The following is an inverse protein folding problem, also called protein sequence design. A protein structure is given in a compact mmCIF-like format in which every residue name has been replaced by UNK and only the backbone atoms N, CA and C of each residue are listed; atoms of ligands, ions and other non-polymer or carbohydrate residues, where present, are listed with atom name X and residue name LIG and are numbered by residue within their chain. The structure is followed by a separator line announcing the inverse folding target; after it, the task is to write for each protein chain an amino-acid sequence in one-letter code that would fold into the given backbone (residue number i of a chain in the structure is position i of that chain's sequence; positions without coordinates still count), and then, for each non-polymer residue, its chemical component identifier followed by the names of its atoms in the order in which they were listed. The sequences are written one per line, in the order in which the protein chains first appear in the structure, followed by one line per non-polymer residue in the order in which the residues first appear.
data_IF_513400564324
#
_entry.id   IF_513400564324
#
_cell.length_a   1.000
_cell.length_b   1.000
_cell.length_c   1.000
_cell.angle_alpha   90.00
_cell.angle_beta   90.00
_cell.angle_gamma   90.00
#
_symmetry.space_group_name_H-M   'P 1'
#
loop_
_entity.id
_entity.type
_entity.pdbx_description
1 polymer ?
#
# COMPACT_ATOMS: atom_id res chain seq x y z
N UNK A 1 -3.66 -52.94 -10.58
CA UNK A 1 -2.46 -52.42 -9.75
C UNK A 1 -3.51 -50.56 -10.33
N UNK A 2 -3.85 -49.97 -9.30
CA UNK A 2 -4.16 -49.03 -8.72
C UNK A 2 -2.87 -47.06 -8.81
N UNK A 3 -1.71 -46.79 -9.91
CA UNK A 3 -1.88 -46.00 -9.81
C UNK A 3 -2.38 -44.75 -9.35
N UNK A 4 -2.07 -44.40 -8.18
CA UNK A 4 -2.37 -43.66 -7.18
C UNK A 4 -1.16 -42.40 -7.53
N UNK A 5 -1.48 -41.72 -8.67
CA UNK A 5 -1.28 -40.33 -8.41
C UNK A 5 -1.21 -39.31 -7.16
N UNK A 6 -0.09 -39.23 -6.61
CA UNK A 6 0.09 -38.18 -5.70
C UNK A 6 0.32 -36.90 -6.61
N UNK A 7 -1.00 -35.98 -6.71
CA UNK A 7 -0.74 -34.53 -7.07
C UNK A 7 0.19 -34.18 -6.16
N UNK A 8 1.55 -33.80 -6.99
CA UNK A 8 2.16 -32.80 -6.29
C UNK A 8 1.51 -31.11 -5.75
N UNK A 9 1.06 -30.85 -4.28
CA UNK A 9 0.42 -29.97 -3.80
C UNK A 9 1.62 -28.99 -3.94
N UNK A 10 1.15 -27.94 -5.17
CA UNK A 10 1.91 -27.01 -5.41
C UNK A 10 2.56 -26.25 -4.00
N UNK A 11 3.75 -25.56 -4.29
CA UNK A 11 4.51 -25.15 -2.73
C UNK A 11 3.75 -23.98 -2.90
N UNK A 12 3.76 -23.34 -1.95
CA UNK A 12 2.51 -22.45 -1.04
C UNK A 12 4.14 -21.28 -1.07
N UNK A 13 3.70 -20.62 -1.61
CA UNK A 13 4.85 -18.98 -1.84
C UNK A 13 4.98 -18.27 -0.37
N UNK A 14 5.99 -18.87 0.13
CA UNK A 14 6.06 -18.22 1.46
C UNK A 14 6.65 -17.15 1.59
N UNK A 15 6.92 -16.38 2.80
CA UNK A 15 7.11 -15.16 2.78
C UNK A 15 8.49 -14.52 1.97
N UNK A 16 9.70 -14.96 2.19
CA UNK A 16 10.36 -15.14 1.05
C UNK A 16 10.76 -15.21 -0.62
N UNK A 17 9.96 -16.18 -0.65
CA UNK A 17 9.03 -16.28 -2.16
C UNK A 17 7.91 -14.90 -2.55
N UNK A 18 7.28 -14.53 -1.52
CA UNK A 18 6.93 -13.24 -2.17
C UNK A 18 7.47 -11.83 -2.12
N UNK A 19 8.67 -11.99 -1.17
CA UNK A 19 9.28 -10.85 -1.39
C UNK A 19 9.93 -10.55 -3.17
N UNK A 20 10.98 -12.42 -3.10
CA UNK A 20 11.25 -12.47 -4.39
C UNK A 20 10.82 -11.84 -5.46
N UNK A 21 9.15 -12.54 -5.28
CA UNK A 21 7.93 -11.50 -6.72
C UNK A 21 7.98 -10.09 -6.97
N UNK A 22 7.93 -9.47 -5.59
CA UNK A 22 8.81 -8.37 -5.60
C UNK A 22 9.91 -7.68 -6.01
N UNK A 23 10.73 -8.50 -6.36
CA UNK A 23 12.32 -8.15 -6.65
C UNK A 23 12.23 -8.17 -7.77
N UNK A 24 11.53 -9.18 -8.60
CA UNK A 24 11.62 -9.36 -9.97
C UNK A 24 10.70 -8.74 -10.80
N UNK A 25 9.52 -8.35 -10.32
CA UNK A 25 8.62 -7.46 -10.84
C UNK A 25 9.56 -6.08 -10.72
N UNK A 26 9.71 -5.77 -9.51
CA UNK A 26 10.79 -4.51 -9.85
C UNK A 26 11.95 -4.50 -10.83
N UNK A 27 12.21 -5.41 -10.86
CA UNK A 27 14.05 -5.75 -12.01
C UNK A 27 13.06 -5.72 -13.37
N UNK A 28 12.00 -6.56 -13.67
CA UNK A 28 11.47 -6.51 -14.97
C UNK A 28 10.47 -5.11 -15.71
N UNK A 29 10.39 -4.38 -14.82
CA UNK A 29 9.45 -3.00 -14.85
C UNK A 29 10.59 -1.99 -15.30
N UNK A 30 11.47 -2.32 -14.61
CA UNK A 30 12.77 -1.01 -15.00
C UNK A 30 13.33 -1.41 -16.36
N UNK A 31 13.46 -2.82 -16.30
CA UNK A 31 14.05 -3.36 -17.33
C UNK A 31 13.58 -3.24 -18.70
N UNK A 32 11.89 -3.03 -18.65
CA UNK A 32 10.98 -2.92 -19.74
C UNK A 32 10.89 -4.30 -19.99
N UNK A 33 10.82 -5.59 -19.14
CA UNK A 33 10.67 -7.08 -19.80
C UNK A 33 9.72 -7.75 -19.08
N UNK A 34 8.59 -7.53 -19.50
CA UNK A 34 7.24 -8.15 -19.19
C UNK A 34 7.47 -9.56 -18.97
N UNK A 35 8.05 -10.09 -19.91
CA UNK A 35 7.79 -11.62 -20.75
C UNK A 35 9.03 -12.47 -19.55
N UNK A 36 9.89 -11.61 -18.83
CA UNK A 36 10.59 -12.26 -17.86
C UNK A 36 10.03 -12.45 -16.37
N UNK A 37 8.57 -11.71 -16.66
CA UNK A 37 8.09 -12.38 -15.46
C UNK A 37 7.57 -14.13 -15.11
N UNK A 38 7.30 -14.49 -13.90
CA UNK A 38 6.23 -15.58 -13.95
C UNK A 38 4.77 -15.64 -13.98
N UNK A 39 4.94 -14.85 -15.55
CA UNK A 39 2.70 -14.23 -15.25
C UNK A 39 2.08 -15.74 -15.45
N UNK A 40 0.82 -15.64 -14.92
CA UNK A 40 -0.12 -16.64 -15.16
C UNK A 40 -0.81 -16.01 -16.56
N UNK A 41 -1.45 -17.31 -16.68
CA UNK A 41 -2.00 -17.23 -18.68
C UNK A 41 -2.68 -15.95 -18.50
N UNK A 42 -3.68 -15.61 -17.94
CA UNK A 42 -4.61 -14.51 -17.37
C UNK A 42 -4.47 -13.88 -16.78
N UNK A 43 -3.07 -13.40 -16.38
CA UNK A 43 -2.60 -12.26 -15.28
C UNK A 43 -3.14 -10.36 -15.89
N UNK A 44 -3.92 -10.02 -15.12
CA UNK A 44 -4.69 -8.85 -14.53
C UNK A 44 -3.65 -7.77 -14.35
N UNK A 45 -3.30 -6.65 -14.98
CA UNK A 45 -2.99 -5.82 -14.85
C UNK A 45 -3.60 -4.52 -14.80
N UNK A 46 -3.71 -3.71 -13.87
CA UNK A 46 -4.54 -2.23 -13.82
C UNK A 46 -3.34 -1.72 -13.19
N UNK A 47 -3.32 -0.07 -13.71
CA UNK A 47 -2.79 0.86 -13.22
C UNK A 47 -3.58 1.99 -12.81
N UNK A 48 -3.36 2.60 -12.27
CA UNK A 48 -4.83 3.89 -11.11
C UNK A 48 -6.10 3.29 -11.38
N UNK A 49 -6.20 2.29 -10.83
CA UNK A 49 -7.74 1.61 -11.09
C UNK A 49 -8.36 1.47 -12.76
N UNK A 50 -7.48 1.37 -13.79
CA UNK A 50 -7.28 1.20 -15.38
C UNK A 50 -6.79 -0.17 -16.01
N UNK A 51 -7.64 -0.96 -16.18
CA UNK A 51 -6.90 -2.35 -17.04
C UNK A 51 -6.19 -1.85 -18.15
N UNK A 52 -5.05 -2.29 -18.21
CA UNK A 52 -4.19 -1.98 -19.49
C UNK A 52 -3.40 -3.66 -19.81
N UNK A 53 -2.76 -3.67 -20.78
CA UNK A 53 -2.33 -4.61 -21.18
C UNK A 53 -0.97 -4.60 -20.24
N UNK A 54 0.07 -5.74 -19.93
CA UNK A 54 0.85 -5.75 -18.94
C UNK A 54 2.53 -5.14 -20.14
N UNK A 55 2.95 -4.11 -19.81
CA UNK A 55 4.23 -3.52 -20.73
C UNK A 55 3.61 -2.24 -21.16
N UNK A 56 2.37 -1.67 -20.86
CA UNK A 56 1.63 -0.54 -20.76
C UNK A 56 1.76 0.12 -19.49
N UNK A 57 1.35 2.02 -20.21
CA UNK A 57 1.53 2.48 -18.69
C UNK A 57 3.02 3.10 -18.25
N UNK A 58 2.95 2.63 -17.02
CA UNK A 58 4.45 3.29 -16.68
C UNK A 58 5.77 2.57 -16.72
N UNK A 59 5.18 1.62 -17.54
CA UNK A 59 6.23 0.08 -17.78
C UNK A 59 7.14 1.08 -19.20
N UNK A 60 6.40 1.66 -20.19
CA UNK A 60 7.33 2.69 -20.99
C UNK A 60 8.25 3.66 -20.93
N UNK A 61 7.80 3.88 -19.22
CA UNK A 61 8.48 5.47 -19.11
C UNK A 61 9.42 5.42 -18.07
N UNK A 62 9.30 4.18 -16.95
CA UNK A 62 10.36 3.98 -15.97
C UNK A 62 11.65 4.15 -16.22
N UNK A 63 12.73 4.36 -15.61
CA UNK A 63 13.91 4.70 -16.12
C UNK A 63 14.83 4.15 -14.77
N UNK A 64 14.84 4.09 -14.02
CA UNK A 64 15.17 3.44 -12.69
C UNK A 64 14.36 2.62 -11.39
N UNK A 65 14.47 2.12 -10.74
CA UNK A 65 13.98 2.58 -9.16
C UNK A 65 15.25 3.23 -8.39
N UNK A 66 14.53 3.33 -7.29
CA UNK A 66 15.48 4.71 -5.94
C UNK A 66 15.61 3.74 -4.90
N UNK A 67 15.64 4.42 -3.79
CA UNK A 67 16.72 3.64 -2.87
C UNK A 67 15.05 3.17 -1.60
N UNK A 68 13.93 3.98 -2.08
CA UNK A 68 13.10 3.19 -0.95
C UNK A 68 12.33 2.20 -1.40
N UNK A 69 12.17 1.30 -0.82
CA UNK A 69 10.95 0.07 -0.56
C UNK A 69 10.59 -0.44 0.72
N UNK A 70 9.45 -0.54 0.36
CA UNK A 70 8.45 -1.06 2.19
C UNK A 70 7.35 -2.57 1.30
N UNK A 71 8.17 -3.77 1.94
CA UNK A 71 7.30 -4.72 1.37
C UNK A 71 6.10 -4.96 2.55
N UNK A 72 5.20 -4.99 2.42
CA UNK A 72 3.79 -5.75 2.75
C UNK A 72 3.24 -7.54 2.13
N UNK A 73 4.02 -8.15 3.20
CA UNK A 73 3.78 -9.99 2.72
C UNK A 73 2.46 -10.69 3.43
N UNK A 74 1.37 -10.81 2.25
CA UNK A 74 0.06 -11.49 3.31
C UNK A 74 0.51 -12.90 2.50
N UNK A 75 1.17 -13.84 3.39
CA UNK A 75 1.54 -15.14 3.01
C UNK A 75 0.16 -15.75 3.11
N UNK A 76 -0.54 -15.55 3.46
CA UNK A 76 -1.72 -16.70 4.09
C UNK A 76 -2.60 -16.57 2.53
N UNK A 77 -2.70 -15.21 1.70
CA UNK A 77 -3.99 -14.79 0.68
C UNK A 77 -2.78 -15.11 -0.54
N UNK A 78 -1.14 -15.34 -0.63
CA UNK A 78 -0.20 -15.27 -1.46
C UNK A 78 -0.67 -13.70 -2.01
N UNK A 79 -0.56 -12.58 -1.37
CA UNK A 79 -0.42 -11.19 -1.92
C UNK A 79 0.64 -10.74 -1.48
N UNK A 80 1.99 -10.24 -2.41
CA UNK A 80 3.11 -9.65 -2.56
C UNK A 80 2.90 -7.85 -2.83
N UNK A 81 2.45 -7.32 -1.58
CA UNK A 81 2.59 -5.53 -2.06
C UNK A 81 3.64 -4.85 -1.28
N UNK A 82 3.80 -3.82 -2.29
CA UNK A 82 5.32 -2.66 -1.69
C UNK A 82 4.64 -1.53 -1.90
N UNK A 83 5.47 -0.74 -1.60
CA UNK A 83 5.50 0.97 -1.84
C UNK A 83 6.85 1.24 -2.09
N UNK A 84 7.04 1.36 -3.21
CA UNK A 84 8.51 1.49 -4.46
C UNK A 84 8.96 3.10 -4.28
N UNK A 85 9.97 3.80 -4.76
CA UNK A 85 10.24 4.61 -5.07
C UNK A 85 10.32 4.27 -6.24
N UNK A 86 10.24 4.69 -7.18
CA UNK A 86 11.13 4.45 -8.80
C UNK A 86 11.25 6.41 -9.78
N UNK A 87 11.99 6.26 -10.48
CA UNK A 87 11.80 7.11 -11.38
C UNK A 87 11.56 7.13 -12.68
N UNK A 88 10.70 8.58 -13.64
CA UNK A 88 11.25 8.36 -15.22
C UNK A 88 11.30 9.85 -15.40
N UNK A 89 11.68 9.93 -16.75
CA UNK A 89 12.28 11.23 -17.22
C UNK A 89 11.43 12.62 -16.81
N UNK A 90 12.05 13.31 -15.67
CA UNK A 90 11.46 14.41 -14.94
C UNK A 90 10.30 14.51 -13.86
N UNK A 91 10.28 13.43 -13.32
CA UNK A 91 9.42 12.59 -12.13
C UNK A 91 10.23 11.48 -11.31
N UNK A 92 10.07 11.86 -10.49
CA UNK A 92 10.25 10.79 -9.18
C UNK A 92 8.35 9.86 -9.10
N UNK A 93 8.32 8.50 -9.16
CA UNK A 93 7.34 7.89 -8.90
C UNK A 93 7.28 7.40 -7.87
N UNK A 94 6.50 7.43 -7.00
CA UNK A 94 5.54 6.96 -5.99
C UNK A 94 4.76 6.00 -6.27
N UNK A 95 5.05 4.80 -6.10
CA UNK A 95 5.03 3.41 -6.78
C UNK A 95 4.12 2.27 -5.82
N UNK A 96 2.84 2.02 -5.61
CA UNK A 96 2.59 1.18 -5.21
C UNK A 96 2.15 0.03 -6.11
N UNK A 97 2.63 -1.54 -5.35
CA UNK A 97 2.14 -2.47 -6.52
C UNK A 97 1.72 -3.21 -5.21
N UNK A 98 0.55 -4.43 -5.88
CA UNK A 98 -0.25 -5.71 -5.18
C UNK A 98 -0.30 -6.13 -6.17
N UNK A 99 0.93 -7.66 -6.14
CA UNK A 99 0.92 -8.63 -6.75
C UNK A 99 0.08 -9.73 -6.10
N UNK A 100 -0.84 -10.86 -7.08
CA UNK A 100 -1.19 -11.14 -6.53
C UNK A 100 -1.06 -13.07 -6.86
N UNK A 101 -0.54 -13.89 -5.83
CA UNK A 101 0.47 -15.11 -6.50
C UNK A 101 -0.17 -16.33 -6.35
N UNK A 102 -0.82 -16.83 -7.18
CA UNK A 102 -1.11 -18.28 -7.46
C UNK A 102 -0.26 -19.26 -8.08
N UNK A 103 -0.22 -20.47 -7.26
CA UNK A 103 0.75 -21.50 -8.00
C UNK A 103 2.40 -21.02 -8.40
N UNK A 104 3.02 -19.93 -7.75
CA UNK A 104 4.25 -19.37 -7.81
C UNK A 104 4.35 -18.68 -9.03
N UNK A 105 3.00 -18.15 -9.44
CA UNK A 105 3.10 -17.18 -10.81
C UNK A 105 2.58 -16.00 -10.42
N UNK A 106 2.57 -14.90 -11.04
CA UNK A 106 1.87 -13.75 -10.81
C UNK A 106 0.49 -13.23 -11.58
N UNK A 107 -0.90 -13.74 -10.98
CA UNK A 107 -2.10 -14.10 -11.25
C UNK A 107 -2.40 -12.23 -12.18
N UNK A 108 -2.17 -11.60 -10.74
CA UNK A 108 -2.94 -10.23 -10.86
C UNK A 108 -2.10 -8.81 -10.59
N UNK A 109 -1.65 -7.83 -10.88
CA UNK A 109 -1.14 -6.94 -10.80
C UNK A 109 -2.02 -5.48 -10.49
N UNK A 110 -2.14 -4.87 -9.70
CA UNK A 110 -2.69 -3.76 -8.73
C UNK A 110 -1.78 -2.46 -8.21
N UNK A 111 -1.86 -1.39 -9.34
CA UNK A 111 -0.47 -0.36 -9.23
C UNK A 111 -1.38 0.75 -8.53
N UNK A 112 -0.96 1.72 -8.03
CA UNK A 112 -1.29 3.15 -8.18
C UNK A 112 -0.34 3.89 -8.10
N UNK A 113 0.18 4.85 -9.23
CA UNK A 113 0.89 6.44 -9.43
C UNK A 113 1.28 7.47 -8.84
N UNK A 114 1.52 8.12 -8.22
CA UNK A 114 1.62 9.24 -7.73
C UNK A 114 3.28 10.07 -8.42
N UNK A 115 3.17 10.86 -9.55
CA UNK A 115 4.61 11.75 -10.51
C UNK A 115 4.73 12.82 -9.37
N UNK A 116 5.62 13.14 -8.31
CA UNK A 116 6.56 14.24 -7.87
C UNK A 116 7.21 14.62 -9.01
N UNK A 117 6.79 16.15 -9.58
CA UNK A 117 7.45 16.95 -10.11
C UNK A 117 8.49 18.34 -9.17
N UNK A 118 9.62 18.73 -9.71
CA UNK A 118 9.98 19.66 -8.94
C UNK A 118 8.38 21.21 -9.21
N UNK A 119 7.24 21.29 -9.18
CA UNK A 119 6.45 21.94 -9.03
C UNK A 119 5.46 21.05 -8.62
N UNK A 120 5.42 19.94 -7.96
CA UNK A 120 4.73 19.63 -6.99
C UNK A 120 4.89 20.19 -5.79
N UNK A 121 3.30 20.20 -5.05
CA UNK A 121 3.11 20.86 -3.86
C UNK A 121 3.84 20.24 -3.00
N UNK A 122 3.89 18.98 -3.06
CA UNK A 122 4.21 17.90 -1.68
C UNK A 122 5.67 17.79 -2.53
N UNK A 123 6.55 17.60 -1.80
CA UNK A 123 7.96 17.08 -1.99
C UNK A 123 8.68 16.22 -1.12
N UNK A 124 8.61 14.90 -1.36
CA UNK A 124 8.97 13.46 -0.12
C UNK A 124 10.52 13.84 0.39
N UNK A 125 10.29 14.71 1.61
CA UNK A 125 11.41 14.99 1.96
C UNK A 125 11.52 13.96 3.40
N UNK A 126 10.73 13.11 3.54
CA UNK A 126 10.98 11.96 4.31
C UNK A 126 10.60 10.18 3.94
N UNK A 127 10.83 10.31 1.85
CA UNK A 127 11.04 8.71 1.83
C UNK A 127 12.31 8.77 2.04
N UNK A 128 12.83 7.27 1.90
CA UNK A 128 13.55 6.37 2.26
C UNK A 128 14.50 6.57 3.75
N UNK A 129 13.83 7.86 4.73
CA UNK A 129 14.04 7.62 6.08
C UNK A 129 13.80 6.47 6.67
N UNK A 130 14.60 6.25 7.67
CA UNK A 130 14.10 5.02 8.72
C UNK A 130 12.81 5.33 8.87
N UNK A 131 11.93 4.67 8.42
CA UNK A 131 9.86 4.47 9.08
C UNK A 131 10.41 3.76 10.36
N UNK A 132 10.74 4.19 11.42
CA UNK A 132 11.02 3.81 12.50
C UNK A 132 9.43 3.04 12.71
N UNK A 133 9.24 2.00 13.42
CA UNK A 133 7.82 0.96 13.79
C UNK A 133 7.30 0.49 12.52
N UNK A 134 7.42 0.99 11.55
CA UNK A 134 7.19 0.52 10.15
C UNK A 134 8.28 -0.94 9.79
N UNK A 135 9.24 -1.14 10.05
CA UNK A 135 10.38 -1.84 9.82
C UNK A 135 10.65 -2.50 11.29
N UNK A 136 10.06 -1.82 12.57
CA UNK A 136 10.09 -2.85 13.95
C UNK A 136 9.51 -4.10 14.20
N UNK A 137 10.29 -5.38 14.80
CA UNK A 137 9.56 -6.36 15.29
C UNK A 137 7.88 -6.16 16.00
N UNK A 138 6.88 -6.75 15.97
CA UNK A 138 6.03 -6.77 16.46
C UNK A 138 6.58 -7.39 18.01
N UNK A 139 6.33 -6.48 19.11
CA UNK A 139 7.00 -6.80 20.18
C UNK A 139 5.92 -8.35 20.58
N UNK A 140 5.98 -9.48 21.27
CA UNK A 140 5.84 -11.12 21.14
C UNK A 140 4.45 -11.06 22.04
N UNK A 141 4.23 -10.18 23.31
CA UNK A 141 3.23 -10.08 23.99
C UNK A 141 2.04 -9.09 23.51
N UNK A 142 2.82 -8.30 22.35
CA UNK A 142 1.85 -7.39 21.30
C UNK A 142 1.35 -8.37 20.44
N UNK A 143 1.21 -8.87 19.62
CA UNK A 143 0.60 -9.42 18.51
C UNK A 143 -0.56 -9.90 18.46
N UNK A 144 -1.24 -9.71 17.41
CA UNK A 144 -2.33 -9.60 17.04
C UNK A 144 -3.09 -10.35 15.94
N UNK A 145 -4.23 -11.08 16.17
CA UNK A 145 -5.03 -11.78 15.34
C UNK A 145 -4.96 -11.00 13.91
N UNK A 146 -4.94 -11.70 12.44
CA UNK A 146 -5.59 -11.47 11.32
C UNK A 146 -6.81 -10.74 11.20
N UNK A 147 -7.37 -10.86 12.45
CA UNK A 147 -9.25 -9.93 12.03
C UNK A 147 -9.34 -8.78 13.05
N UNK A 148 -8.22 -9.36 14.16
CA UNK A 148 -8.34 -7.36 14.74
C UNK A 148 -7.03 -6.51 14.15
N UNK A 149 -6.53 -6.81 13.49
CA UNK A 149 -5.53 -5.77 12.99
C UNK A 149 -6.06 -5.30 11.77
N UNK A 150 -7.18 -6.03 10.98
CA UNK A 150 -7.92 -5.61 10.09
C UNK A 150 -9.42 -4.62 11.03
N UNK A 151 -9.53 -4.96 12.00
CA UNK A 151 -10.79 -4.51 12.78
C UNK A 151 -9.81 -2.75 12.93
N UNK A 152 -8.64 -3.12 13.77
CA UNK A 152 -8.37 -1.89 13.93
C UNK A 152 -7.80 -0.47 12.97
N UNK A 153 -7.43 -1.24 11.58
CA UNK A 153 -6.78 -0.87 10.86
C UNK A 153 -7.88 0.03 10.17
N UNK A 154 -9.54 -0.66 9.86
CA UNK A 154 -10.48 -0.06 9.77
C UNK A 154 -11.06 1.26 10.72
N UNK A 155 -10.86 1.22 11.77
CA UNK A 155 -10.99 2.40 12.31
C UNK A 155 -10.40 3.98 11.89
N UNK A 156 -9.54 3.53 11.06
CA UNK A 156 -9.11 4.92 10.44
C UNK A 156 -9.99 5.25 9.26
N UNK A 157 -10.65 4.71 8.54
CA UNK A 157 -11.39 5.47 7.68
C UNK A 157 -13.10 5.51 8.43
N UNK A 158 -13.18 4.96 9.64
CA UNK A 158 -14.33 5.40 10.00
C UNK A 158 -14.10 6.98 11.05
N UNK A 159 -12.96 7.28 11.81
CA UNK A 159 -12.31 8.47 11.57
C UNK A 159 -12.35 9.48 10.65
N UNK A 160 -12.40 9.09 9.30
CA UNK A 160 -12.46 9.83 8.36
C UNK A 160 -13.90 10.58 8.23
N UNK A 161 -15.05 9.22 8.17
CA UNK A 161 -16.37 9.31 7.58
C UNK A 161 -17.00 10.32 8.77
N UNK A 162 -16.77 10.12 10.05
CA UNK A 162 -16.67 10.79 11.22
C UNK A 162 -16.05 12.60 11.66
N UNK A 163 -15.48 12.66 10.93
CA UNK A 163 -14.40 13.47 10.97
C UNK A 163 -13.83 13.83 12.54
N UNK A 164 -13.56 12.83 12.83
CA UNK A 164 -13.21 12.66 14.14
C UNK A 164 -11.74 11.39 14.44
N UNK A 165 -10.73 11.66 14.91
CA UNK A 165 -10.44 10.83 14.99
C UNK A 165 -9.74 10.16 16.42
N UNK A 166 -10.00 11.16 17.57
CA UNK A 166 -10.02 10.51 18.83
C UNK A 166 -11.37 10.00 19.08
N UNK A 167 -12.60 10.14 18.70
CA UNK A 167 -13.63 9.21 18.67
C UNK A 167 -13.81 8.03 17.87
N UNK A 168 -12.71 7.50 17.45
CA UNK A 168 -12.72 5.98 16.20
C UNK A 168 -11.41 5.78 16.09
N UNK A 169 -10.41 6.26 16.03
CA UNK A 169 -9.24 5.73 16.04
C UNK A 169 -8.11 5.02 17.20
N UNK A 170 -7.90 3.84 17.23
CA UNK A 170 -6.65 4.28 18.38
C UNK A 170 -5.21 4.41 18.21
N UNK A 171 -4.87 5.61 18.43
CA UNK A 171 -3.44 6.02 18.07
C UNK A 171 -2.37 5.67 19.18
N UNK A 172 -0.93 5.10 18.72
CA UNK A 172 -0.58 4.98 19.91
C UNK A 172 0.43 6.48 20.42
N UNK A 173 0.88 6.58 21.49
CA UNK A 173 1.15 8.04 21.61
C UNK A 173 2.22 8.99 21.19
N UNK A 174 2.89 7.65 20.75
CA UNK A 174 3.94 8.27 20.10
C UNK A 174 4.04 7.70 18.28
N UNK A 175 2.95 7.21 17.93
CA UNK A 175 1.98 7.19 16.40
C UNK A 175 2.35 8.54 15.38
N UNK A 176 3.12 8.34 14.23
CA UNK A 176 3.43 8.94 12.96
C UNK A 176 2.34 8.49 11.75
N UNK A 177 2.13 9.67 10.92
CA UNK A 177 2.26 9.35 9.90
C UNK A 177 2.65 9.84 8.63
N UNK A 178 3.15 9.16 7.73
CA UNK A 178 3.57 10.29 6.23
C UNK A 178 2.82 9.68 5.24
N UNK A 179 2.71 10.71 4.25
CA UNK A 179 1.67 10.93 3.15
C UNK A 179 2.65 10.88 1.92
N UNK A 180 2.44 10.34 1.08
CA UNK A 180 3.52 10.50 -0.39
C UNK A 180 5.05 10.99 -0.07
N UNK A 181 5.54 10.43 0.89
CA UNK A 181 7.10 10.37 1.52
C UNK A 181 7.39 12.20 2.37
N UNK A 182 6.54 12.51 2.67
CA UNK A 182 5.92 13.87 3.64
C UNK A 182 5.56 13.71 4.75
N UNK A 183 5.76 14.01 5.78
CA UNK A 183 5.72 13.35 7.25
C UNK A 183 4.66 14.72 7.97
N UNK A 184 3.44 13.99 7.87
CA UNK A 184 2.20 15.14 7.90
C UNK A 184 2.10 15.31 9.64
N UNK A 185 1.59 14.12 10.49
CA UNK A 185 1.58 13.96 11.77
C UNK A 185 2.15 13.46 12.39
N UNK A 186 2.36 13.50 13.77
CA UNK A 186 3.20 12.47 15.16
C UNK A 186 4.33 12.69 15.59
N UNK A 187 4.89 11.75 16.44
CA UNK A 187 5.81 11.85 16.95
C UNK A 187 7.21 11.93 15.85
N UNK A 188 7.90 12.63 16.00
CA UNK A 188 9.47 13.10 15.55
C UNK A 188 9.15 13.31 13.61
N UNK A 189 8.16 14.17 13.77
CA UNK A 189 7.93 14.83 12.41
C UNK A 189 9.15 16.36 12.75
N UNK A 190 10.02 16.53 11.59
CA UNK A 190 10.73 17.64 11.08
C UNK A 190 10.37 18.89 11.65
N UNK A 191 9.02 19.11 11.31
CA UNK A 191 8.52 20.73 11.71
C UNK A 191 8.53 21.01 12.27
N UNK A 192 8.55 22.10 13.39
CA UNK A 192 8.17 23.08 14.22
C UNK A 192 6.59 22.76 14.80
N UNK A 193 5.76 22.73 13.77
CA UNK A 193 3.99 22.88 14.15
C UNK A 193 3.39 21.53 13.25
N UNK A 194 3.88 20.35 13.11
CA UNK A 194 3.53 18.91 13.09
C UNK A 194 2.64 18.93 14.18
N UNK A 195 1.29 18.67 13.79
CA UNK A 195 -0.12 18.46 14.46
C UNK A 195 0.38 16.99 15.38
N UNK A 196 0.14 16.69 16.40
CA UNK A 196 -0.25 15.34 16.89
C UNK A 196 -1.08 14.81 16.01
N UNK A 197 -1.06 13.29 16.12
CA UNK A 197 -1.88 11.95 15.47
C UNK A 197 -3.81 12.56 15.97
N UNK A 198 -3.69 13.12 17.01
CA UNK A 198 -5.28 13.32 17.87
C UNK A 198 -5.49 14.84 17.21
N UNK A 199 -4.43 15.79 16.94
CA UNK A 199 -4.54 17.10 16.84
C UNK A 199 -4.60 17.89 15.74
N UNK A 200 -4.47 16.56 15.05
CA UNK A 200 -4.40 17.25 12.99
C UNK A 200 -5.84 17.31 12.75
N UNK A 201 -5.98 18.46 11.74
CA UNK A 201 -7.29 18.95 11.45
C UNK A 201 -8.03 17.78 10.55
N UNK A 202 -8.81 16.94 10.75
CA UNK A 202 -9.37 15.46 10.01
C UNK A 202 -10.20 16.47 8.92
N UNK A 203 -10.31 16.01 7.60
CA UNK A 203 -11.26 16.55 6.67
C UNK A 203 -12.47 15.56 6.41
N UNK A 204 -13.59 15.63 6.92
CA UNK A 204 -14.72 14.60 7.48
C UNK A 204 -14.87 14.27 5.70
N UNK A 205 -14.71 12.95 5.17
CA UNK A 205 -15.10 11.99 4.46
C UNK A 205 -16.22 11.13 4.78
N UNK A 206 -17.59 11.53 4.33
CA UNK A 206 -18.69 10.82 5.11
C UNK A 206 -18.82 9.53 3.80
N UNK A 207 -18.56 9.96 2.61
CA UNK A 207 -18.22 8.75 1.42
C UNK A 207 -16.83 8.18 1.43
N UNK A 208 -16.40 7.97 2.35
CA UNK A 208 -14.93 7.25 2.09
C UNK A 208 -15.30 5.41 2.08
N UNK A 209 -14.91 4.79 1.19
CA UNK A 209 -14.34 3.61 0.87
C UNK A 209 -13.16 2.45 1.07
N UNK A 210 -13.28 2.00 2.02
CA UNK A 210 -12.15 1.12 1.83
C UNK A 210 -12.21 -0.35 1.79
N UNK A 211 -11.04 -1.12 1.13
CA UNK A 211 -10.58 -2.45 0.88
C UNK A 211 -9.35 -2.53 1.73
N UNK A 212 -9.23 -3.77 1.71
CA UNK A 212 -8.34 -4.44 2.49
C UNK A 212 -7.59 -4.86 1.38
N UNK A 213 -5.88 -4.81 1.57
CA UNK A 213 -5.30 -4.90 0.05
C UNK A 213 -4.57 -5.97 0.27
N UNK A 214 -3.53 -5.90 1.48
CA UNK A 214 -3.00 -7.53 2.50
C UNK A 214 -2.50 -6.55 3.82
N UNK A 215 -2.29 -8.35 4.59
CA UNK A 215 -2.36 -8.21 5.53
C UNK A 215 -1.21 -8.90 6.06
N UNK A 216 -0.06 -8.45 6.32
CA UNK A 216 1.19 -9.11 7.02
C UNK A 216 1.12 -9.08 8.41
N UNK A 217 0.64 -10.21 8.88
CA UNK A 217 0.68 -10.74 10.02
C UNK A 217 1.92 -10.88 11.06
N UNK A 218 2.85 -11.47 10.51
CA UNK A 218 4.14 -11.30 11.06
C UNK A 218 4.84 -9.80 11.45
N UNK A 219 4.60 -8.81 10.68
CA UNK A 219 4.67 -7.82 10.16
C UNK A 219 3.92 -6.69 11.08
N UNK A 220 2.73 -6.79 11.78
CA UNK A 220 1.39 -6.65 12.25
C UNK A 220 1.71 -5.25 11.50
N UNK A 221 0.64 -5.40 9.95
CA UNK A 221 1.10 -4.76 8.52
C UNK A 221 -0.55 -4.58 7.93
N UNK A 222 -1.32 -3.86 8.20
CA UNK A 222 -2.41 -4.19 7.04
C UNK A 222 -2.26 -2.97 6.03
N UNK A 223 -2.34 -3.21 4.94
CA UNK A 223 -2.26 -2.57 3.58
C UNK A 223 -3.98 -2.23 3.04
N UNK A 224 -4.55 -0.88 3.26
CA UNK A 224 -5.79 -0.48 3.21
C UNK A 224 -5.45 0.04 1.39
N UNK A 225 -6.48 -0.26 0.63
CA UNK A 225 -6.78 0.54 -0.49
C UNK A 225 -8.22 1.13 -0.25
N UNK A 226 -8.42 2.95 -0.62
CA UNK A 226 -9.18 3.48 -0.08
C UNK A 226 -9.44 5.02 -0.75
N UNK A 227 -10.73 5.35 -1.04
CA UNK A 227 -11.55 6.30 -1.82
C UNK A 227 -11.96 6.87 -1.26
N UNK A 228 -11.61 8.46 -1.19
CA UNK A 228 -11.99 8.95 0.23
C UNK A 228 -13.32 10.00 -0.08
N UNK A 229 -13.80 9.35 -2.02
CA UNK A 229 -15.06 9.98 -2.15
C UNK A 229 -14.82 11.62 -2.23
N UNK A 230 -16.16 12.19 -2.52
CA UNK A 230 -16.52 13.51 -3.02
C UNK A 230 -16.07 14.68 -1.32
N UNK A 231 -14.79 15.58 -1.66
CA UNK A 231 -14.88 16.65 -0.71
C UNK A 231 -14.40 17.39 -1.80
N UNK A 232 -14.86 18.89 -1.70
CA UNK A 232 -14.35 20.34 -2.17
C UNK A 232 -12.67 20.21 -2.66
N UNK A 233 -11.98 19.33 -1.90
CA UNK A 233 -10.50 19.94 -1.36
C UNK A 233 -9.86 19.16 -2.35
N UNK A 234 -10.70 18.00 -3.59
CA UNK A 234 -9.40 17.62 -4.34
C UNK A 234 -9.63 18.04 -5.75
N UNK A 235 -10.83 18.61 -5.78
CA UNK A 235 -11.58 19.34 -7.01
C UNK A 235 -12.54 18.85 -7.35
N UNK A 236 -13.18 19.40 -8.77
CA UNK A 236 -14.84 18.84 -8.49
C UNK A 236 -14.57 17.60 -9.69
N UNK A 237 -15.42 16.50 -9.21
CA UNK A 237 -15.56 15.21 -10.04
C UNK A 237 -14.06 14.28 -9.52
N UNK A 238 -13.28 14.88 -8.34
CA UNK A 238 -12.13 13.85 -8.39
C UNK A 238 -12.65 13.44 -6.65
N UNK A 239 -11.64 12.23 -6.41
CA UNK A 239 -11.41 11.92 -5.06
C UNK A 239 -9.35 11.61 -4.84
N UNK A 240 -9.22 11.43 -3.72
CA UNK A 240 -8.20 11.21 -3.06
C UNK A 240 -8.46 9.76 -3.09
N UNK A 241 -7.01 9.01 -3.66
CA UNK A 241 -7.17 7.37 -3.79
C UNK A 241 -6.06 6.91 -3.27
N UNK A 242 -5.71 6.02 -2.34
CA UNK A 242 -4.65 5.34 -2.06
C UNK A 242 -4.36 4.51 -1.60
N UNK A 243 -2.88 3.96 -1.80
CA UNK A 243 -2.61 2.83 -0.62
C UNK A 243 -2.10 3.18 0.76
N UNK A 244 -2.78 2.91 1.93
CA UNK A 244 -2.00 3.13 3.29
C UNK A 244 -1.91 1.85 4.02
N UNK A 245 -0.49 2.13 3.94
CA UNK A 245 0.04 1.05 5.49
C UNK A 245 -0.17 1.23 7.00
N UNK A 246 -0.74 0.48 7.69
CA UNK A 246 -0.99 0.44 8.69
C UNK A 246 0.12 -0.36 9.58
N UNK A 247 1.15 0.21 10.30
CA UNK A 247 1.33 -0.68 11.53
C UNK A 247 0.75 -0.71 12.62
N UNK A 248 0.34 -1.82 13.36
CA UNK A 248 -0.67 -2.27 14.53
C UNK A 248 0.18 -2.97 15.44
N UNK A 249 -0.21 -2.65 16.95
CA UNK A 249 0.08 -3.60 17.82
C UNK A 249 -0.35 -3.39 18.86
N UNK A 250 -0.72 -4.36 19.61
CA UNK A 250 -1.66 -4.10 21.06
C UNK A 250 -2.91 -3.41 21.24
N UNK A 251 -3.09 -3.57 19.96
CA UNK A 251 -4.50 -2.50 19.52
C UNK A 251 -4.41 -1.10 19.25
N UNK A 252 -3.31 -0.52 18.76
CA UNK A 252 -3.04 0.26 18.74
C UNK A 252 -1.86 0.86 17.40
N UNK A 253 -2.71 1.23 16.23
CA UNK A 253 -1.70 1.85 15.22
C UNK A 253 -0.12 3.07 15.56
N UNK A 254 0.67 2.28 14.94
CA UNK A 254 1.79 2.81 15.53
C UNK A 254 2.47 3.59 14.57
N UNK A 255 2.04 3.57 13.21
CA UNK A 255 2.75 4.06 12.33
C UNK A 255 2.02 3.85 10.62
N UNK A 256 1.40 4.98 10.20
CA UNK A 256 0.99 5.04 8.78
C UNK A 256 1.85 5.60 7.58
N UNK A 257 1.88 4.99 6.40
CA UNK A 257 2.60 5.25 5.77
C UNK A 257 1.56 4.87 4.15
N UNK A 258 1.41 5.95 3.65
CA UNK A 258 0.47 6.15 2.36
C UNK A 258 1.24 6.72 1.27
N UNK A 259 0.66 6.23 0.16
CA UNK A 259 1.15 6.31 -1.22
C UNK A 259 -0.13 7.18 -1.94
N UNK A 260 -0.62 7.92 -2.39
CA UNK A 260 -2.06 8.45 -2.49
C UNK A 260 -1.74 9.24 -4.16
N UNK A 261 -2.85 9.66 -4.89
CA UNK A 261 -2.88 10.77 -5.78
C UNK A 261 -4.48 10.80 -6.25
N UNK A 262 -4.78 12.01 -6.43
CA UNK A 262 -6.18 12.93 -6.74
C UNK A 262 -6.39 12.06 -8.32
N UNK A 263 -7.64 10.83 -8.16
CA UNK A 263 -8.76 10.49 -9.25
C UNK A 263 -9.63 10.69 -9.68
N UNK A 264 -10.49 10.14 -10.81
CA UNK A 264 -11.95 10.93 -10.81
C UNK A 264 -12.57 10.00 -9.99
N UNK A 265 -13.52 10.77 -9.19
CA UNK A 265 -14.98 10.42 -8.26
C UNK A 265 -15.03 8.69 -8.02
N UNK A 266 -15.54 8.51 -9.20
CA UNK A 266 -15.58 6.91 -9.01
C UNK A 266 -14.73 6.29 -9.91
N UNK A 267 -13.58 6.44 -9.31
CA UNK A 267 -12.94 5.21 -9.52
C UNK A 267 -13.00 4.05 -8.64
N UNK A 268 -12.97 3.10 -9.37
CA UNK A 268 -13.17 1.69 -8.50
C UNK A 268 -12.16 0.92 -7.74
N UNK A 269 -12.21 0.02 -7.04
CA UNK A 269 -11.36 -1.20 -6.81
C UNK A 269 -12.03 -2.27 -7.48
N UNK A 270 -11.09 -3.06 -8.56
CA UNK A 270 -11.98 -4.29 -8.99
C UNK A 270 -10.92 -5.46 -8.40
N UNK A 271 -10.44 -5.51 -7.34
CA UNK A 271 -9.98 -6.30 -6.79
C UNK A 271 -10.40 -7.39 -5.86
N UNK A 272 -10.68 -8.35 -5.31
CA UNK A 272 -11.17 -8.77 -4.38
C UNK A 272 -10.61 -8.55 -2.50
N UNK A 273 -11.39 -8.16 -1.85
CA UNK A 273 -10.16 -7.71 -0.52
C UNK A 273 -9.65 -8.97 0.08
N UNK A 274 -8.50 -8.78 0.61
CA UNK A 274 -7.93 -9.86 1.56
C UNK A 274 -8.06 -10.19 2.88
N UNK A 275 -9.81 -9.61 3.22
CA UNK A 275 -9.92 -10.31 4.35
C UNK A 275 -10.04 -11.88 4.60
#
# INVERSE_FOLDING_TARGET
MLFGGSAAQAAECNRDCLRGMITKYVEAFVAHTPQALPLAPNVRFTEDSRQLPIGDGAWKTVTRAGSFRQDYLDVRRGIAASHVELYEEGAQLQYSVVLRIEDQKIAGIETLINRVTPTSKFQPDSLGKPLRKMNDPVPGDKKMSRADLIRVALTYPEGLRIGSFPDATPFAKDAYRVENGFFIAGEGCPRANCPGMYTQRVILHPNVVASVAAVDEEAGIVLLWMNFGYTNSYGPNNALVTFEAFKIWGGEIQAINAFFRILPLETPRFWPSAR
#
